data_IF_968583316307
#
_entry.id   IF_968583316307
#
_cell.length_a   1.000
_cell.length_b   1.000
_cell.length_c   1.000
_cell.angle_alpha   90.00
_cell.angle_beta   90.00
_cell.angle_gamma   90.00
#
_symmetry.space_group_name_H-M   'P 1'
#
loop_
_entity.id
_entity.type
_entity.pdbx_description
1 polymer ?
#
# COMPACT_ATOMS: atom_id res chain seq x y z
N UNK A 1 -16.21 11.23 -23.24
CA UNK A 1 -16.85 10.51 -22.92
C UNK A 1 -16.11 9.78 -21.92
N UNK A 2 -16.39 9.37 -20.63
CA UNK A 2 -15.63 8.92 -19.45
C UNK A 2 -15.01 7.92 -20.24
N UNK A 3 -13.38 8.32 -19.42
CA UNK A 3 -12.48 7.38 -19.60
C UNK A 3 -13.05 6.00 -18.95
N UNK A 4 -12.60 4.63 -19.53
CA UNK A 4 -12.35 3.33 -19.17
C UNK A 4 -11.35 3.25 -18.36
N UNK A 5 -11.11 2.18 -17.51
CA UNK A 5 -9.84 1.52 -17.08
C UNK A 5 -9.21 1.02 -18.17
N UNK A 6 -9.74 0.16 -19.36
CA UNK A 6 -9.00 -0.39 -20.32
C UNK A 6 -8.38 0.53 -21.34
N UNK A 7 -8.84 1.84 -21.92
CA UNK A 7 -8.08 2.95 -22.17
C UNK A 7 -7.44 3.52 -21.45
N UNK A 8 -7.50 3.51 -19.65
CA UNK A 8 -6.25 4.19 -19.14
C UNK A 8 -5.20 3.51 -19.33
N UNK A 9 -5.28 2.17 -19.29
CA UNK A 9 -3.83 1.12 -19.36
C UNK A 9 -2.92 0.80 -20.12
N UNK A 10 -4.58 1.25 -21.60
CA UNK A 10 -3.60 1.14 -22.90
C UNK A 10 -2.56 2.26 -22.89
N UNK A 11 -3.09 3.43 -22.76
CA UNK A 11 -2.17 4.98 -22.54
C UNK A 11 -1.18 4.65 -22.41
N UNK A 12 -0.94 4.05 -20.79
CA UNK A 12 0.02 3.48 -19.89
C UNK A 12 1.43 2.45 -20.66
N UNK A 13 0.67 1.73 -21.10
CA UNK A 13 1.17 0.66 -22.18
C UNK A 13 1.97 0.72 -23.25
N UNK A 14 1.00 1.93 -23.77
CA UNK A 14 2.13 2.31 -25.06
C UNK A 14 3.14 3.20 -24.80
N UNK A 15 2.76 4.02 -23.85
CA UNK A 15 4.88 4.76 -22.93
C UNK A 15 5.61 3.30 -23.17
N UNK A 16 5.41 2.29 -22.91
CA UNK A 16 6.20 1.19 -22.81
C UNK A 16 6.80 0.71 -24.09
N UNK A 17 5.81 1.26 -25.17
CA UNK A 17 6.10 0.45 -26.60
C UNK A 17 7.36 0.67 -27.47
N UNK A 18 7.89 -0.33 -27.92
CA UNK A 18 8.99 -0.16 -28.34
C UNK A 18 10.18 -0.02 -27.53
N UNK A 19 10.49 0.39 -25.75
CA UNK A 19 11.08 0.78 -25.23
C UNK A 19 11.61 -0.58 -24.25
N UNK A 20 10.77 -1.58 -23.96
CA UNK A 20 10.52 -3.01 -23.26
C UNK A 20 10.66 -3.93 -23.96
N UNK A 21 11.52 -5.01 -23.16
CA UNK A 21 11.53 -6.44 -24.25
C UNK A 21 10.46 -7.06 -24.35
N UNK A 22 9.50 -7.60 -25.18
CA UNK A 22 8.42 -8.35 -25.46
C UNK A 22 7.93 -9.11 -24.59
N UNK A 23 8.75 -9.66 -23.79
CA UNK A 23 8.62 -10.69 -22.54
C UNK A 23 7.39 -9.78 -21.43
N UNK A 24 8.56 -8.74 -21.25
CA UNK A 24 7.58 -7.57 -19.94
C UNK A 24 6.24 -7.16 -20.52
N UNK A 25 6.18 -6.87 -21.40
CA UNK A 25 4.97 -6.01 -22.39
C UNK A 25 3.88 -7.20 -22.59
N UNK A 26 4.36 -8.56 -22.63
CA UNK A 26 3.46 -9.69 -22.78
C UNK A 26 2.81 -9.53 -21.02
N UNK A 27 3.47 -9.96 -20.16
CA UNK A 27 3.32 -9.60 -18.66
C UNK A 27 2.50 -8.35 -18.85
N UNK A 28 2.94 -7.78 -18.91
CA UNK A 28 1.61 -6.29 -18.69
C UNK A 28 0.47 -6.31 -19.44
N UNK A 29 0.19 -6.65 -20.26
CA UNK A 29 -1.10 -7.07 -20.98
C UNK A 29 -1.68 -7.71 -20.38
N UNK A 30 -1.69 -9.47 -19.78
CA UNK A 30 -1.90 -9.94 -18.87
C UNK A 30 -2.48 -9.35 -17.71
N UNK A 31 -1.71 -8.48 -17.22
CA UNK A 31 -1.91 -7.86 -16.24
C UNK A 31 -3.23 -6.60 -16.24
N UNK A 32 -2.81 -6.42 -17.31
CA UNK A 32 -3.87 -5.48 -17.83
C UNK A 32 -4.82 -6.17 -18.02
N UNK A 33 -5.23 -6.93 -18.28
CA UNK A 33 -6.80 -8.17 -18.69
C UNK A 33 -7.08 -8.45 -17.50
N UNK A 34 -6.59 -8.68 -16.78
CA UNK A 34 -6.86 -9.47 -15.06
C UNK A 34 -7.51 -7.92 -14.80
N UNK A 35 -6.73 -6.63 -14.16
CA UNK A 35 -7.29 -5.50 -13.74
C UNK A 35 -8.28 -5.58 -14.71
N UNK A 36 -8.80 -5.18 -15.71
CA UNK A 36 -10.00 -4.65 -16.49
C UNK A 36 -11.16 -5.39 -16.58
N UNK A 37 -10.78 -6.86 -16.20
CA UNK A 37 -11.90 -7.67 -15.97
C UNK A 37 -12.02 -7.36 -14.52
N UNK A 38 -11.72 -7.42 -13.61
CA UNK A 38 -11.96 -7.21 -12.29
C UNK A 38 -12.74 -5.82 -12.06
N UNK A 39 -12.61 -5.01 -12.60
CA UNK A 39 -12.90 -3.63 -12.76
C UNK A 39 -14.43 -3.66 -13.13
N UNK A 40 -14.74 -4.25 -14.52
CA UNK A 40 -16.04 -4.59 -14.84
C UNK A 40 -16.80 -5.52 -14.01
N UNK A 41 -16.24 -6.23 -13.17
CA UNK A 41 -17.13 -6.47 -12.43
C UNK A 41 -17.10 -5.86 -10.95
N UNK A 42 -17.18 -4.58 -10.90
CA UNK A 42 -17.22 -3.93 -9.91
C UNK A 42 -15.75 -4.02 -8.69
N UNK A 43 -15.15 -5.10 -8.84
CA UNK A 43 -14.11 -5.53 -7.74
C UNK A 43 -13.42 -4.61 -7.09
N UNK A 44 -12.62 -3.65 -8.28
CA UNK A 44 -11.78 -2.69 -8.25
C UNK A 44 -12.02 -1.70 -8.05
N UNK A 45 -11.37 -0.23 -8.20
CA UNK A 45 -11.53 0.64 -8.36
C UNK A 45 -10.36 1.26 -9.76
N UNK A 46 -10.44 2.47 -10.51
CA UNK A 46 -9.67 2.72 -11.54
C UNK A 46 -8.54 3.59 -11.16
N UNK A 47 -8.97 3.97 -10.14
CA UNK A 47 -7.54 4.62 -9.66
C UNK A 47 -6.41 4.20 -8.76
N UNK A 48 -7.46 2.66 -7.71
CA UNK A 48 -6.46 2.11 -7.71
C UNK A 48 -5.42 0.86 -8.43
N UNK A 49 -5.95 0.82 -9.59
CA UNK A 49 -5.67 -0.25 -10.51
C UNK A 49 -4.54 0.16 -11.55
N UNK A 50 -4.44 1.81 -11.89
CA UNK A 50 -3.66 2.18 -12.53
C UNK A 50 -2.46 2.27 -11.54
N UNK A 51 -2.07 2.56 -10.04
CA UNK A 51 -1.29 2.33 -9.33
C UNK A 51 -0.61 1.38 -9.07
N UNK A 52 -1.67 -0.41 -9.43
CA UNK A 52 -1.08 -1.41 -9.10
C UNK A 52 -0.53 -1.69 -10.69
N UNK A 53 -0.72 -1.34 -11.58
CA UNK A 53 -0.23 -1.00 -12.79
C UNK A 53 1.09 -0.88 -13.35
N UNK A 54 1.13 0.52 -12.57
CA UNK A 54 2.00 1.37 -13.08
C UNK A 54 3.53 0.45 -11.63
N UNK A 55 3.20 0.02 -10.84
CA UNK A 55 3.70 -0.54 -9.46
C UNK A 55 4.26 -2.02 -10.39
N UNK A 56 3.13 -2.71 -10.56
CA UNK A 56 3.68 -3.78 -11.39
C UNK A 56 4.71 -3.64 -12.33
N UNK A 57 4.83 -2.91 -13.42
CA UNK A 57 5.67 -2.59 -14.57
C UNK A 57 6.73 -2.32 -13.51
N UNK A 58 7.13 -1.60 -12.58
CA UNK A 58 8.66 -0.78 -12.31
C UNK A 58 9.17 -2.44 -11.37
N UNK A 59 8.42 -3.68 -10.51
CA UNK A 59 8.79 -4.83 -10.37
C UNK A 59 8.94 -5.30 -11.40
N UNK A 60 8.22 -5.23 -12.92
CA UNK A 60 8.89 -7.13 -13.96
C UNK A 60 9.90 -5.78 -14.62
N UNK A 61 10.35 -5.01 -14.73
CA UNK A 61 11.73 -4.26 -14.99
C UNK A 61 12.77 -4.07 -14.26
N UNK A 62 12.75 -5.06 -12.90
CA UNK A 62 13.53 -5.16 -12.38
C UNK A 62 13.84 -6.53 -11.86
N UNK A 63 13.11 -7.53 -12.76
CA UNK A 63 13.13 -8.98 -12.80
C UNK A 63 12.42 -9.80 -12.07
N UNK A 64 11.52 -9.21 -11.35
CA UNK A 64 10.46 -10.04 -10.81
C UNK A 64 9.54 -10.90 -11.44
N UNK A 65 8.74 -11.78 -11.41
CA UNK A 65 7.53 -12.45 -11.17
C UNK A 65 6.34 -11.62 -10.57
N UNK A 66 5.19 -11.37 -10.99
CA UNK A 66 4.15 -10.31 -10.28
C UNK A 66 3.26 -10.95 -10.42
N UNK A 67 2.22 -11.41 -9.61
CA UNK A 67 0.44 -11.36 -9.97
C UNK A 67 0.03 -10.29 -8.91
N UNK A 68 -0.72 -9.22 -9.77
CA UNK A 68 -1.74 -8.56 -9.31
C UNK A 68 -3.13 -8.92 -8.65
N UNK A 69 -3.73 -9.00 -7.46
CA UNK A 69 -4.93 -9.25 -7.15
C UNK A 69 -4.61 -10.85 -6.76
N UNK A 70 -3.50 -11.03 -6.13
CA UNK A 70 -3.37 -12.53 -5.58
C UNK A 70 -4.17 -13.01 -4.08
N UNK A 71 -4.77 -14.00 -4.79
CA UNK A 71 -5.80 -14.67 -3.51
C UNK A 71 -4.55 -15.04 -2.56
N UNK A 72 -4.82 -15.08 -1.19
CA UNK A 72 -3.48 -15.20 -0.05
C UNK A 72 -4.66 -16.41 0.88
N UNK A 73 -4.05 -16.97 1.89
CA UNK A 73 -5.17 -17.29 2.70
C UNK A 73 -6.16 -16.22 3.26
N UNK A 74 -7.15 -17.35 3.93
CA UNK A 74 -8.36 -16.69 5.01
C UNK A 74 -9.00 -15.56 3.80
N UNK A 75 -9.09 -15.93 2.64
CA UNK A 75 -9.97 -15.43 1.53
C UNK A 75 -9.02 -13.90 1.23
N UNK A 76 -7.94 -13.38 2.15
CA UNK A 76 -7.12 -12.38 1.24
C UNK A 76 -7.26 -12.19 0.22
N UNK A 77 -6.68 -11.21 -0.65
CA UNK A 77 -6.37 -10.74 -1.79
C UNK A 77 -5.36 -9.54 -1.31
N UNK A 78 -4.04 -9.75 -1.72
CA UNK A 78 -3.24 -8.42 -1.84
C UNK A 78 -2.87 -7.97 -3.27
N UNK A 79 -2.88 -6.78 -2.93
CA UNK A 79 -2.68 -5.95 -4.40
C UNK A 79 -1.67 -6.41 -5.23
N UNK A 80 -0.24 -6.13 -4.80
CA UNK A 80 0.70 -6.99 -5.55
C UNK A 80 1.57 -7.99 -4.99
N UNK A 81 1.73 -9.36 -5.39
CA UNK A 81 2.20 -10.22 -5.37
C UNK A 81 3.29 -10.49 -5.98
N UNK A 82 4.76 -9.98 -5.53
CA UNK A 82 6.06 -10.40 -6.06
C UNK A 82 6.91 -11.56 -5.87
N UNK A 83 8.04 -12.04 -7.03
CA UNK A 83 8.80 -12.91 -6.58
C UNK A 83 9.79 -12.70 -7.26
N UNK A 84 10.54 -13.07 -6.49
CA UNK A 84 12.50 -12.85 -6.89
C UNK A 84 13.70 -13.76 -5.92
N UNK A 85 14.01 -14.13 -7.04
CA UNK A 85 15.12 -15.10 -6.04
C UNK A 85 15.11 -15.81 -4.64
N UNK A 86 14.20 -16.67 -5.08
CA UNK A 86 13.49 -17.59 -4.38
C UNK A 86 12.49 -16.42 -2.96
N UNK A 87 12.66 -15.37 -2.50
CA UNK A 87 12.08 -14.47 -1.93
C UNK A 87 10.65 -13.74 -2.38
N UNK A 88 9.75 -13.77 -1.63
CA UNK A 88 8.27 -13.37 -1.80
C UNK A 88 8.00 -11.64 -1.15
N UNK A 89 7.22 -11.05 -2.18
CA UNK A 89 7.18 -9.61 -1.52
C UNK A 89 5.58 -9.33 -2.13
N UNK A 90 5.18 -8.30 -1.12
CA UNK A 90 3.51 -8.28 -0.51
C UNK A 90 3.67 -6.77 -0.83
N UNK A 91 3.02 -6.47 -1.38
CA UNK A 91 2.86 -4.68 -1.60
C UNK A 91 1.03 -4.03 -2.01
N UNK A 92 0.80 -3.55 -0.41
CA UNK A 92 -0.30 -2.97 -0.48
C UNK A 92 -0.69 -1.34 -0.54
N UNK A 93 -1.45 -1.34 -1.63
CA UNK A 93 -1.57 0.03 -2.23
C UNK A 93 -2.56 0.85 -1.23
N UNK A 94 -2.45 2.21 -0.80
CA UNK A 94 -3.59 2.69 0.13
C UNK A 94 -3.43 4.40 -0.57
N UNK A 95 -4.71 4.55 -1.06
CA UNK A 95 -5.16 5.80 -1.44
C UNK A 95 -5.26 6.95 -0.61
N UNK A 96 -5.53 6.41 0.02
CA UNK A 96 -6.15 7.64 1.28
C UNK A 96 -7.67 8.28 1.49
N UNK A 97 -8.33 7.30 0.55
CA UNK A 97 -9.87 7.24 0.98
C UNK A 97 -10.23 7.31 2.54
N UNK A 98 -11.30 8.01 2.75
CA UNK A 98 -11.85 8.23 4.16
C UNK A 98 -13.01 8.11 3.84
N UNK A 99 -13.68 6.70 4.20
CA UNK A 99 -15.68 7.15 4.08
C UNK A 99 -16.05 8.55 5.02
N UNK A 100 -17.20 8.62 4.53
CA UNK A 100 -18.27 9.84 5.16
C UNK A 100 -18.45 9.58 6.43
N UNK A 101 -18.56 8.22 6.79
CA UNK A 101 -19.02 8.00 7.98
C UNK A 101 -17.52 8.10 9.20
N UNK A 102 -16.62 8.77 9.06
CA UNK A 102 -15.47 8.79 9.49
C UNK A 102 -14.70 10.06 9.48
N UNK A 103 -15.85 11.21 9.04
CA UNK A 103 -15.26 12.80 8.93
C UNK A 103 -14.75 13.52 10.10
N UNK A 104 -15.44 12.96 11.72
CA UNK A 104 -15.12 12.99 12.54
C UNK A 104 -13.32 13.09 12.92
N UNK A 105 -13.29 11.90 12.79
CA UNK A 105 -11.58 10.88 12.91
C UNK A 105 -11.11 10.54 12.01
N UNK A 106 -11.09 11.02 10.48
CA UNK A 106 -10.07 10.48 9.50
C UNK A 106 -8.71 9.92 9.89
N UNK A 107 -7.99 10.55 11.01
CA UNK A 107 -6.59 10.33 11.40
C UNK A 107 -6.64 9.28 11.62
N UNK A 108 -7.68 8.57 12.80
CA UNK A 108 -7.92 7.29 13.63
C UNK A 108 -7.92 6.57 12.95
N UNK A 109 -8.69 6.70 11.77
CA UNK A 109 -9.52 5.68 10.55
C UNK A 109 -8.46 5.14 9.48
N UNK A 110 -7.55 6.01 9.15
CA UNK A 110 -6.43 5.27 8.25
C UNK A 110 -5.34 5.41 8.86
N UNK A 111 -4.76 5.57 10.24
CA UNK A 111 -3.77 4.73 11.22
C UNK A 111 -4.16 3.67 11.06
N UNK A 112 -5.60 3.32 11.92
CA UNK A 112 -6.31 1.81 12.22
C UNK A 112 -6.14 1.12 10.41
N UNK A 113 -6.58 1.82 9.68
CA UNK A 113 -6.78 0.98 7.87
C UNK A 113 -5.33 0.57 8.07
N UNK A 114 -4.02 1.33 7.82
CA UNK A 114 -2.80 1.00 7.62
C UNK A 114 -2.07 -0.11 8.63
N UNK A 115 -2.31 0.01 9.65
CA UNK A 115 -2.43 -1.08 10.85
C UNK A 115 -2.66 -2.55 10.23
N UNK A 116 -4.05 -2.43 10.29
CA UNK A 116 -4.69 -3.61 10.07
C UNK A 116 -3.94 -4.12 8.64
N UNK A 117 -3.75 -3.60 7.49
CA UNK A 117 -3.01 -4.00 6.29
C UNK A 117 -1.70 -4.69 6.36
N UNK A 118 -0.64 -3.77 7.35
CA UNK A 118 0.35 -4.70 8.11
C UNK A 118 0.41 -5.57 8.48
N UNK A 119 -0.42 -5.62 9.67
CA UNK A 119 -0.80 -6.88 10.55
C UNK A 119 -1.17 -8.41 9.97
N UNK A 120 -2.38 -7.71 9.28
CA UNK A 120 -2.96 -8.85 7.90
C UNK A 120 -1.87 -9.63 6.91
N UNK A 121 -1.47 -8.78 6.09
CA UNK A 121 -0.84 -9.07 4.78
C UNK A 121 0.83 -9.40 5.08
N UNK A 122 1.32 -9.03 6.11
CA UNK A 122 3.21 -8.81 6.13
C UNK A 122 3.60 -10.36 6.10
N UNK A 123 2.59 -11.42 7.10
CA UNK A 123 2.54 -12.55 7.61
C UNK A 123 2.92 -13.55 6.01
N UNK A 124 2.23 -13.52 5.12
CA UNK A 124 2.39 -13.85 3.64
C UNK A 124 3.75 -13.57 2.96
N UNK A 125 5.01 -12.43 3.27
CA UNK A 125 5.47 -12.52 2.06
C UNK A 125 6.75 -12.68 3.20
N UNK A 126 7.68 -12.81 2.69
CA UNK A 126 9.71 -12.32 3.31
C UNK A 126 9.62 -11.08 3.25
N UNK A 127 9.14 -9.99 2.69
CA UNK A 127 9.28 -8.34 2.59
C UNK A 127 7.58 -7.69 2.37
N UNK A 128 7.41 -6.76 2.96
CA UNK A 128 6.04 -6.88 3.12
C UNK A 128 5.98 -4.89 2.76
N UNK A 129 5.49 -4.32 2.30
CA UNK A 129 5.59 -2.66 1.49
C UNK A 129 4.13 -2.22 1.51
N UNK A 130 4.17 -1.44 1.59
CA UNK A 130 2.78 -0.13 1.67
C UNK A 130 3.19 0.78 0.07
N UNK A 131 2.00 1.07 -0.78
CA UNK A 131 2.41 1.85 -1.72
C UNK A 131 1.39 3.01 -1.63
N UNK A 132 1.40 3.97 -2.04
CA UNK A 132 1.03 5.33 -2.00
C UNK A 132 1.61 6.54 -2.66
N UNK A 133 0.12 7.28 -3.24
CA UNK A 133 0.56 8.55 -4.13
C UNK A 133 0.78 9.29 -3.18
N UNK A 134 1.85 10.37 -4.10
CA UNK A 134 2.79 11.65 -3.48
C UNK A 134 1.68 12.23 -2.80
N UNK A 135 0.87 12.49 -2.61
CA UNK A 135 -0.29 13.41 -1.88
C UNK A 135 -1.02 13.06 -0.84
N UNK A 136 -0.59 11.16 -0.48
CA UNK A 136 -1.10 10.44 0.74
C UNK A 136 -0.12 11.04 1.60
N UNK A 137 -0.21 10.76 3.17
CA UNK A 137 1.02 10.25 3.58
C UNK A 137 0.24 9.83 4.85
N UNK A 138 1.12 8.29 4.90
CA UNK A 138 0.90 7.14 5.80
C UNK A 138 0.84 7.68 6.82
N UNK A 139 0.41 7.23 8.04
CA UNK A 139 0.14 7.36 9.44
C UNK A 139 1.15 5.76 10.31
N UNK A 140 2.02 5.18 9.62
CA UNK A 140 2.51 4.03 9.90
C UNK A 140 3.23 4.42 11.25
N UNK A 141 2.62 3.97 12.54
CA UNK A 141 2.83 3.74 13.73
C UNK A 141 4.96 3.02 13.91
N UNK A 142 5.73 4.01 14.77
CA UNK A 142 6.98 3.21 14.49
C UNK A 142 7.53 1.96 15.60
N UNK A 143 6.40 1.97 16.06
CA UNK A 143 6.26 0.47 16.45
C UNK A 143 6.40 -0.72 15.53
N UNK A 144 5.81 -0.34 14.42
CA UNK A 144 5.89 -1.36 12.96
C UNK A 144 6.90 -1.25 12.11
N UNK A 145 7.88 -0.46 12.55
CA UNK A 145 9.19 0.00 11.52
C UNK A 145 10.53 -0.61 12.46
N UNK A 146 10.22 -1.05 13.55
CA UNK A 146 11.30 -1.47 14.74
C UNK A 146 10.81 -3.01 14.84
N UNK A 147 11.71 -3.97 15.01
CA UNK A 147 11.94 -5.41 15.05
C UNK A 147 10.97 -5.87 16.35
N UNK A 148 10.18 -6.88 16.03
CA UNK A 148 9.66 -7.55 17.35
C UNK A 148 9.84 -7.39 18.33
N UNK A 149 11.37 -7.90 18.74
CA UNK A 149 11.75 -7.30 20.28
C UNK A 149 12.66 -6.20 21.00
N UNK A 150 11.81 -5.22 19.92
CA UNK A 150 12.27 -3.62 20.51
C UNK A 150 10.81 -3.31 20.40
N UNK A 151 9.64 -3.81 20.37
CA UNK A 151 8.21 -3.46 20.76
C UNK A 151 7.69 -2.95 22.31
N UNK A 152 7.36 -2.17 22.26
CA UNK A 152 6.86 -1.76 23.31
C UNK A 152 5.25 -2.78 23.22
N UNK A 153 5.15 -3.21 24.37
CA UNK A 153 3.57 -3.49 24.87
C UNK A 153 2.74 -3.17 25.07
N UNK A 154 2.65 -1.74 25.90
CA UNK A 154 1.59 -0.91 26.13
C UNK A 154 1.34 -0.12 24.81
N UNK A 155 2.25 -0.07 23.99
CA UNK A 155 2.07 0.82 22.29
C UNK A 155 1.44 -0.35 21.33
N UNK A 156 1.39 -1.17 21.57
CA UNK A 156 0.90 -2.56 21.20
C UNK A 156 -0.92 -2.81 21.61
N UNK A 157 -0.91 -2.40 22.82
CA UNK A 157 -2.30 -2.72 23.63
C UNK A 157 -3.51 -1.44 23.12
N UNK A 158 -2.28 -0.11 22.71
CA UNK A 158 -2.63 1.00 22.41
C UNK A 158 -3.33 0.93 20.70
N UNK A 159 -2.75 0.26 20.00
CA UNK A 159 -2.68 0.15 18.64
C UNK A 159 -4.01 -0.88 18.63
N UNK A 160 -3.84 -1.69 19.87
CA UNK A 160 -4.77 -3.30 19.52
C UNK A 160 -6.28 -2.32 19.85
N UNK A 161 -6.27 -1.37 20.49
CA UNK A 161 -7.66 -0.24 20.93
C UNK A 161 -8.38 0.36 20.11
N UNK A 162 -7.08 1.00 19.59
CA UNK A 162 -7.40 1.67 18.10
C UNK A 162 -8.04 0.52 17.29
N UNK A 163 -7.86 -0.26 16.96
CA UNK A 163 -8.11 -1.55 15.57
C UNK A 163 -9.73 -1.93 15.98
N UNK A 164 -9.91 -2.42 17.53
CA UNK A 164 -11.20 -2.30 17.49
C UNK A 164 -12.11 -1.84 17.58
N UNK A 165 -11.77 -0.31 17.60
CA UNK A 165 -12.54 0.57 17.53
C UNK A 165 -13.70 0.56 15.65
N UNK A 166 -12.42 0.03 14.38
CA UNK A 166 -12.58 -0.07 13.00
C UNK A 166 -12.76 -1.65 12.64
N UNK A 167 -12.07 -2.38 12.84
CA UNK A 167 -12.06 -3.76 12.53
C UNK A 167 -12.58 -4.88 13.47
N UNK A 168 -13.79 -5.30 13.64
CA UNK A 168 -13.79 -6.03 14.57
C UNK A 168 -14.17 -7.53 13.80
N UNK A 169 -14.32 -7.92 12.48
CA UNK A 169 -13.67 -9.34 12.19
C UNK A 169 -12.76 -9.51 10.61
N UNK A 170 -12.70 -10.35 10.54
CA UNK A 170 -12.02 -10.76 11.90
C UNK A 170 -10.73 -10.06 12.79
N UNK A 171 -10.70 -10.23 14.18
CA UNK A 171 -10.32 -9.48 14.82
C UNK A 171 -8.45 -9.81 14.86
N UNK A 172 -7.72 -8.43 14.90
CA UNK A 172 -6.26 -8.50 14.74
C UNK A 172 -5.48 -8.54 15.81
N UNK A 173 -5.35 -9.53 16.34
CA UNK A 173 -4.82 -10.47 17.70
C UNK A 173 -3.33 -8.97 18.04
N UNK A 174 -2.91 -9.24 19.47
CA UNK A 174 -1.53 -8.45 19.86
C UNK A 174 -0.37 -9.24 19.22
N UNK A 175 -0.57 -10.88 19.00
CA UNK A 175 0.27 -11.36 18.38
C UNK A 175 0.49 -10.87 16.57
N UNK A 176 -0.56 -11.11 16.62
CA UNK A 176 -0.27 -10.35 14.78
C UNK A 176 0.23 -8.90 14.87
N UNK A 177 0.18 -7.97 15.93
CA UNK A 177 1.01 -7.03 15.61
C UNK A 177 1.95 -6.97 16.38
N UNK A 178 2.87 -8.01 17.09
CA UNK A 178 4.04 -8.17 16.98
C UNK A 178 4.58 -8.38 15.95
N UNK A 179 3.63 -9.34 15.19
CA UNK A 179 4.59 -10.16 14.03
C UNK A 179 5.04 -9.40 12.83
N UNK A 180 3.55 -8.26 13.07
CA UNK A 180 3.68 -7.82 11.88
C UNK A 180 4.54 -6.87 11.32
N UNK A 181 5.22 -6.99 9.83
CA UNK A 181 6.01 -5.87 9.64
C UNK A 181 5.91 -5.15 8.65
N UNK A 182 6.63 -3.83 8.30
CA UNK A 182 6.75 -3.08 6.82
C UNK A 182 8.31 -2.75 6.75
N UNK A 183 8.87 -2.95 5.03
CA UNK A 183 9.89 -2.99 5.12
C UNK A 183 9.99 -1.47 3.94
N UNK A 184 8.79 -1.22 3.28
CA UNK A 184 9.41 -0.29 2.51
C UNK A 184 8.09 0.58 2.66
N UNK A 185 7.78 1.50 1.73
CA UNK A 185 6.68 2.57 1.40
C UNK A 185 7.92 3.08 -0.22
N UNK A 186 6.21 2.59 -1.15
CA UNK A 186 6.94 3.01 -2.80
C UNK A 186 5.56 3.97 -2.50
N UNK A 187 5.88 5.62 -3.12
CA UNK A 187 5.19 6.90 -3.75
C UNK A 187 5.65 6.32 -5.00
N UNK A 188 3.88 6.11 -5.66
CA UNK A 188 3.30 5.64 -7.09
C UNK A 188 2.91 7.31 -7.51
N UNK A 189 4.03 7.80 -8.77
CA UNK A 189 3.95 8.95 -9.13
C UNK A 189 3.26 8.34 -10.52
N UNK A 190 2.12 8.47 -10.78
CA UNK A 190 1.33 7.73 -12.01
C UNK A 190 1.60 8.67 -12.95
N UNK A 191 1.79 10.17 -12.50
CA UNK A 191 1.54 10.57 -13.86
C UNK A 191 3.22 11.16 -14.52
N UNK A 192 3.57 10.90 -13.70
CA UNK A 192 5.23 10.92 -14.14
C UNK A 192 5.80 9.11 -14.11
N UNK A 193 4.92 8.14 -14.31
CA UNK A 193 5.60 6.69 -14.53
C UNK A 193 6.51 6.73 -13.55
N UNK A 194 6.76 7.61 -12.20
CA UNK A 194 8.17 6.89 -11.09
C UNK A 194 7.40 6.35 -9.97
N UNK A 195 8.44 5.59 -9.63
CA UNK A 195 8.21 5.16 -8.07
C UNK A 195 9.58 5.61 -7.26
N UNK A 196 9.37 5.76 -6.10
CA UNK A 196 10.29 6.31 -5.23
C UNK A 196 10.10 5.30 -4.02
N UNK A 197 11.57 4.38 -3.64
CA UNK A 197 11.02 3.88 -2.77
C UNK A 197 11.92 4.62 -1.63
N UNK A 198 11.19 3.55 -0.40
CA UNK A 198 11.65 4.64 0.90
C UNK A 198 11.85 3.60 2.18
N UNK A 199 13.13 2.97 2.55
CA UNK A 199 12.64 2.25 3.68
C UNK A 199 11.54 3.01 4.56
N UNK A 200 10.56 1.87 5.12
CA UNK A 200 9.58 2.44 6.16
C UNK A 200 9.95 3.13 7.19
N UNK A 201 11.14 2.46 8.08
CA UNK A 201 11.80 3.43 8.96
C UNK A 201 12.46 4.85 8.59
N UNK A 202 12.54 5.12 7.55
CA UNK A 202 13.70 6.37 7.08
C UNK A 202 12.11 7.00 6.31
N UNK A 203 10.83 6.81 6.19
CA UNK A 203 9.52 7.36 6.15
C UNK A 203 8.91 7.60 6.70
N UNK A 204 8.62 7.15 7.92
CA UNK A 204 8.48 7.60 9.33
C UNK A 204 9.36 8.38 10.04
N UNK A 205 10.35 8.23 10.09
CA UNK A 205 11.29 9.70 10.53
C UNK A 205 11.21 10.57 10.02
N UNK A 206 11.25 10.69 8.53
CA UNK A 206 11.31 11.77 7.69
C UNK A 206 10.20 12.33 7.22
N UNK A 207 9.65 11.89 7.09
CA UNK A 207 7.76 12.16 6.48
C UNK A 207 6.61 12.29 8.23
N UNK A 208 6.50 10.98 8.06
CA UNK A 208 5.30 11.30 9.51
C UNK A 208 6.20 11.68 10.88
N UNK A 209 7.17 12.09 11.37
CA UNK A 209 7.53 12.81 12.16
C UNK A 209 7.50 14.12 11.75
N UNK A 210 7.99 14.78 10.49
CA UNK A 210 7.84 16.16 9.97
C UNK A 210 6.28 16.57 9.34
N UNK A 211 5.31 15.95 9.54
CA UNK A 211 4.52 15.86 8.60
C UNK A 211 3.15 16.33 9.89
N UNK A 212 3.42 15.40 11.31
CA UNK A 212 2.57 15.76 12.25
C UNK A 212 3.69 17.30 13.06
N UNK A 213 4.60 17.31 13.06
CA UNK A 213 5.73 18.04 14.37
C UNK A 213 6.42 19.51 13.31
N UNK A 214 6.37 19.46 12.23
CA UNK A 214 6.75 20.94 11.33
C UNK A 214 6.31 22.17 12.50
N UNK A 215 6.25 22.17 13.98
CA UNK A 215 5.98 23.19 14.51
C UNK A 215 6.82 24.30 14.19
N UNK A 216 8.46 24.13 13.43
CA UNK A 216 9.22 25.19 13.03
C UNK A 216 8.96 26.27 11.42
N UNK A 217 7.84 26.16 11.10
CA UNK A 217 7.49 26.54 9.94
C UNK A 217 5.84 27.09 10.15
N UNK A 218 5.32 26.51 10.78
CA UNK A 218 3.53 26.93 11.02
C UNK A 218 3.19 26.92 12.81
N UNK A 219 2.27 28.46 12.93
CA UNK A 219 2.06 28.42 14.15
C UNK A 219 0.50 27.41 14.18
N UNK A 220 1.05 26.60 15.22
CA UNK A 220 -0.39 25.59 15.76
C UNK A 220 -1.45 26.25 16.54
N UNK A 221 -2.61 26.51 16.26
CA UNK A 221 -3.87 27.11 16.92
C UNK A 221 -4.49 26.05 17.51
N UNK A 222 -4.71 25.37 18.76
CA UNK A 222 -5.55 24.73 19.56
C UNK A 222 -6.56 25.51 19.39
N UNK A 223 -8.02 24.80 18.86
CA UNK A 223 -9.19 25.53 18.57
C UNK A 223 -10.29 24.83 19.34
N UNK A 224 -9.62 24.17 20.71
CA UNK A 224 -10.56 23.73 21.87
C UNK A 224 -10.37 24.49 22.76
#
# INVERSE_FOLDING_TARGET
>A
MPKTLAEDLDVLLAVFDGKLNSRIVEKLRTIRGKLVTLWYKGLVKSNHSVMEFVLASYFLLRGFNIEVEKSLENNLVCDIYAEKDGLSYIVEIETGFVPPSNAIDPVNYRRAREISKIARYSKYSDLFALATPPYHILQIPEELVVSPGKRDLEKLLEMKQLLDQYYKSPPISVRDLLEAKVDYVYIVDVDHLKIIEIKAEDYVKNICKKSILSTRVYKLVDIR
#
